data_IF_673077232308
#
_entry.id   IF_673077232308
#
_cell.length_a   1.000
_cell.length_b   1.000
_cell.length_c   1.000
_cell.angle_alpha   90.00
_cell.angle_beta   90.00
_cell.angle_gamma   90.00
#
_symmetry.space_group_name_H-M   'P 1'
#
loop_
_entity.id
_entity.type
_entity.pdbx_description
1 polymer ?
#
# COMPACT_ATOMS: atom_id res chain seq x y z
N UNK A 1 6.69 17.37 -13.47
CA UNK A 1 5.98 17.54 -12.28
C UNK A 1 4.78 16.41 -11.92
N UNK A 2 5.44 15.72 -11.68
CA UNK A 2 4.43 14.71 -11.08
C UNK A 2 3.23 15.64 -9.71
N UNK A 3 2.05 15.45 -9.67
CA UNK A 3 1.48 16.14 -9.15
C UNK A 3 1.39 15.41 -7.90
N UNK A 4 1.06 15.68 -6.95
CA UNK A 4 0.47 15.33 -5.13
C UNK A 4 -0.65 14.47 -5.89
N UNK A 5 -0.26 12.81 -6.44
CA UNK A 5 -1.64 12.28 -5.93
C UNK A 5 -2.18 12.51 -4.75
N UNK A 6 -3.68 12.88 -4.60
CA UNK A 6 -4.16 12.43 -3.72
C UNK A 6 -4.45 11.39 -3.36
N UNK A 7 -4.16 11.30 -1.96
CA UNK A 7 -4.22 9.81 -1.13
C UNK A 7 -5.32 9.11 -1.32
N UNK A 8 -6.33 9.52 -1.33
CA UNK A 8 -8.04 9.01 -1.31
C UNK A 8 -8.41 8.75 -2.92
N UNK A 9 -7.80 9.62 -3.91
CA UNK A 9 -8.37 8.92 -5.30
C UNK A 9 -7.17 8.00 -5.21
N UNK A 10 -6.19 7.83 -4.96
CA UNK A 10 -5.17 6.58 -5.29
C UNK A 10 -6.34 5.38 -4.25
N UNK A 11 -6.37 5.58 -3.26
CA UNK A 11 -7.11 4.91 -2.51
C UNK A 11 -8.47 4.27 -2.98
N UNK A 12 -9.39 4.96 -3.87
CA UNK A 12 -10.47 4.69 -4.38
C UNK A 12 -10.12 3.37 -5.95
N UNK A 13 -9.27 4.45 -6.39
CA UNK A 13 -8.75 3.73 -7.70
C UNK A 13 -8.34 1.97 -7.47
N UNK A 14 -7.72 2.08 -6.38
CA UNK A 14 -7.09 0.60 -6.19
C UNK A 14 -8.05 -0.08 -5.72
N UNK A 15 -8.74 0.07 -4.51
CA UNK A 15 -10.06 -0.56 -4.57
C UNK A 15 -11.37 -0.80 -5.13
N UNK A 16 -11.43 -0.09 -6.53
CA UNK A 16 -12.58 -0.09 -6.95
C UNK A 16 -11.81 -1.60 -8.71
N UNK A 17 -10.26 -1.37 -8.59
CA UNK A 17 -9.64 -1.87 -9.36
C UNK A 17 -9.89 -3.31 -9.45
N UNK A 18 -9.18 -3.40 -8.16
CA UNK A 18 -8.87 -4.83 -6.95
C UNK A 18 -10.54 -5.50 -6.92
N UNK A 19 -11.57 -4.69 -6.73
CA UNK A 19 -12.69 -5.27 -6.72
C UNK A 19 -13.50 -5.75 -8.27
N UNK A 20 -13.51 -4.69 -9.35
CA UNK A 20 -13.51 -5.69 -10.61
C UNK A 20 -12.89 -6.66 -11.20
N UNK A 21 -11.54 -7.02 -11.23
CA UNK A 21 -10.96 -7.76 -11.40
C UNK A 21 -10.80 -9.18 -10.73
N UNK A 22 -11.22 -8.85 -9.50
CA UNK A 22 -10.89 -10.34 -8.38
C UNK A 22 -12.15 -10.13 -7.69
N UNK A 23 -13.20 -10.00 -7.45
CA UNK A 23 -13.99 -9.58 -6.67
C UNK A 23 -14.27 -9.86 -5.13
N UNK A 24 -12.61 -9.36 -5.28
CA UNK A 24 -12.66 -9.16 -3.57
C UNK A 24 -12.37 -7.69 -3.30
N UNK A 25 -13.08 -7.38 -2.05
CA UNK A 25 -13.23 -5.96 -1.36
C UNK A 25 -12.05 -5.46 -0.62
N UNK A 26 -11.27 -4.58 -0.80
CA UNK A 26 -9.79 -4.23 0.15
C UNK A 26 -10.48 -3.35 1.37
N UNK A 27 -10.42 -3.47 2.23
CA UNK A 27 -10.98 -2.57 3.32
C UNK A 27 -10.40 -1.67 3.73
N UNK A 28 -8.39 -1.93 3.69
CA UNK A 28 -7.91 -0.81 3.69
C UNK A 28 -6.47 -0.43 2.50
N UNK A 29 -6.79 0.94 2.09
CA UNK A 29 -5.42 0.86 1.47
C UNK A 29 -4.34 2.08 2.26
N UNK A 30 -3.41 1.69 2.62
CA UNK A 30 -2.23 2.58 3.12
C UNK A 30 -1.52 3.04 2.13
N UNK A 31 -1.31 4.52 1.96
CA UNK A 31 -0.65 5.45 0.80
C UNK A 31 1.08 5.51 1.88
N UNK A 32 2.06 5.17 1.64
CA UNK A 32 3.15 5.64 2.92
C UNK A 32 4.05 6.53 1.73
N UNK A 33 5.06 7.69 2.35
CA UNK A 33 6.14 7.94 1.15
C UNK A 33 6.77 7.05 0.85
N UNK A 34 7.76 6.85 -0.38
CA UNK A 34 8.39 6.24 -0.87
C UNK A 34 9.91 5.79 -0.20
N UNK A 35 10.20 4.44 -0.44
CA UNK A 35 11.25 3.61 1.18
C UNK A 35 11.14 3.24 1.97
N UNK A 36 10.03 3.44 2.44
CA UNK A 36 9.03 3.00 3.74
C UNK A 36 9.06 1.47 4.38
N UNK A 37 8.79 0.85 2.75
CA UNK A 37 8.28 0.13 2.70
C UNK A 37 9.20 -1.22 3.40
N UNK A 38 9.18 -1.99 4.30
CA UNK A 38 10.43 -2.89 4.51
C UNK A 38 10.90 -3.96 3.41
N UNK A 39 11.94 -3.70 3.14
CA UNK A 39 12.51 -4.84 2.35
C UNK A 39 14.04 -5.80 2.85
N UNK A 40 13.97 -6.33 1.90
CA UNK A 40 15.25 -7.57 2.02
C UNK A 40 16.43 -6.62 1.43
N UNK A 41 17.63 -7.66 2.08
CA UNK A 41 19.01 -7.15 1.47
C UNK A 41 19.27 -6.94 0.03
N UNK A 42 18.56 -7.97 -0.66
CA UNK A 42 18.41 -7.55 -1.92
C UNK A 42 17.20 -7.38 -2.79
N UNK A 43 16.49 -6.14 -1.92
CA UNK A 43 15.45 -4.73 -2.47
C UNK A 43 14.27 -5.81 -2.65
N UNK A 44 14.04 -7.04 -2.32
CA UNK A 44 12.68 -7.67 -2.71
C UNK A 44 12.03 -7.08 -1.44
N UNK A 45 10.57 -6.70 -1.87
CA UNK A 45 9.43 -6.41 -0.97
C UNK A 45 9.13 -7.66 0.28
N UNK A 46 9.10 -7.29 1.68
CA UNK A 46 9.26 -8.09 2.87
C UNK A 46 7.42 -8.09 3.24
N UNK A 47 6.42 -8.55 2.41
CA UNK A 47 5.23 -8.81 3.17
C UNK A 47 4.70 -9.03 4.02
N UNK A 48 5.54 -9.89 4.90
CA UNK A 48 5.22 -10.12 6.28
C UNK A 48 6.09 -8.87 7.22
N UNK A 49 6.71 -8.23 7.15
CA UNK A 49 7.70 -7.02 7.68
C UNK A 49 6.46 -5.88 7.77
N UNK A 50 5.49 -5.52 6.28
CA UNK A 50 4.62 -4.56 5.84
C UNK A 50 3.49 -4.58 6.86
N UNK A 51 3.23 -6.50 6.63
CA UNK A 51 2.26 -6.51 7.73
C UNK A 51 2.44 -6.12 9.33
N UNK A 52 3.42 -6.34 9.85
CA UNK A 52 3.67 -6.67 11.15
C UNK A 52 3.65 -4.63 11.59
N UNK A 53 4.29 -4.13 10.66
CA UNK A 53 4.48 -3.11 10.48
C UNK A 53 3.35 -2.20 10.67
N UNK A 54 2.26 -2.34 9.96
CA UNK A 54 1.06 -2.06 10.14
C UNK A 54 0.36 -2.50 11.01
N UNK A 55 0.30 -3.01 11.26
CA UNK A 55 -0.42 -4.14 12.63
C UNK A 55 0.43 -3.38 14.00
N UNK A 56 1.47 -2.63 13.76
CA UNK A 56 1.73 -2.32 15.10
C UNK A 56 2.24 -0.89 14.88
N UNK A 57 0.71 -0.39 13.79
CA UNK A 57 0.66 1.24 13.30
C UNK A 57 1.87 2.14 13.36
N UNK A 58 3.62 1.49 12.67
CA UNK A 58 4.61 1.64 12.24
C UNK A 58 5.08 2.01 10.78
N UNK A 59 3.77 1.26 9.96
CA UNK A 59 4.07 1.83 8.73
C UNK A 59 3.61 3.15 8.12
N UNK A 60 4.63 3.81 7.78
CA UNK A 60 4.65 5.04 7.72
C UNK A 60 6.41 5.16 7.22
#
# INVERSE_FOLDING_TARGET
MLGEADADEVAMAVRRTVHTGHGVRVDEVAVVPPGTLPRSSSGKLLRAGCRDAYTAGALG
#
